data_IF_871013937199
#
_entry.id   IF_871013937199
#
_cell.length_a   1.000
_cell.length_b   1.000
_cell.length_c   1.000
_cell.angle_alpha   90.00
_cell.angle_beta   90.00
_cell.angle_gamma   90.00
#
_symmetry.space_group_name_H-M   'P 1'
#
loop_
_entity.id
_entity.type
_entity.pdbx_description
1 polymer ?
#
# COMPACT_ATOMS: atom_id res chain seq x y z
N UNK A 1 2.75 1.79 7.45
CA UNK A 1 2.98 0.52 6.90
C UNK A 1 2.25 -0.49 7.62
N UNK A 2 1.50 -0.54 8.30
CA UNK A 2 0.97 -1.48 9.24
C UNK A 2 -0.57 -2.10 8.30
N UNK A 3 -1.00 -0.95 7.61
CA UNK A 3 -1.95 -0.97 6.73
C UNK A 3 -1.83 -1.34 5.12
N UNK A 4 -0.66 -1.14 4.38
CA UNK A 4 -0.11 -1.22 3.65
C UNK A 4 0.85 -2.30 3.38
N UNK A 5 1.27 -3.10 2.89
CA UNK A 5 1.92 -3.98 1.94
C UNK A 5 2.94 -4.11 0.94
N UNK A 6 4.34 -3.69 0.85
CA UNK A 6 4.99 -3.24 -0.13
C UNK A 6 5.14 -4.66 -0.40
N UNK A 7 4.81 -4.73 -2.53
CA UNK A 7 4.98 -5.87 -3.11
C UNK A 7 6.26 -5.97 -4.13
N UNK A 8 6.95 -4.10 -4.66
CA UNK A 8 7.79 -4.00 -5.24
C UNK A 8 8.25 -2.25 -4.89
N UNK A 9 9.24 -2.51 -5.58
CA UNK A 9 9.92 -0.65 -5.44
C UNK A 9 9.61 -0.35 -7.35
N UNK A 10 8.92 0.91 -7.88
CA UNK A 10 9.09 0.92 -9.17
C UNK A 10 9.74 2.65 -9.43
N UNK A 11 10.59 2.72 -9.93
CA UNK A 11 11.09 4.23 -10.35
C UNK A 11 9.90 4.94 -10.92
N UNK A 12 9.52 6.12 -10.05
CA UNK A 12 8.31 7.24 -10.82
C UNK A 12 8.55 8.17 -10.24
N UNK A 13 8.71 8.85 -11.37
CA UNK A 13 8.33 10.60 -11.23
C UNK A 13 6.84 11.19 -10.53
N UNK A 14 5.98 10.91 -10.38
CA UNK A 14 5.22 10.97 -10.24
C UNK A 14 5.19 11.30 -8.31
N UNK A 15 5.78 10.28 -7.92
CA UNK A 15 5.77 10.84 -6.32
C UNK A 15 6.72 11.06 -5.79
N UNK A 16 7.29 11.34 -4.64
CA UNK A 16 8.60 11.24 -3.58
C UNK A 16 8.87 9.76 -3.32
N UNK A 17 10.22 9.72 -3.59
CA UNK A 17 10.69 8.63 -2.53
C UNK A 17 10.20 8.29 -1.44
N UNK A 18 9.89 6.36 -1.33
CA UNK A 18 9.26 6.05 -0.11
C UNK A 18 8.02 6.33 -0.25
N UNK A 19 7.02 6.60 -1.27
CA UNK A 19 5.73 7.32 -1.21
C UNK A 19 4.87 5.81 -1.76
N UNK A 20 3.94 5.80 -1.78
CA UNK A 20 2.94 4.93 -2.47
C UNK A 20 2.55 4.95 -3.63
N UNK A 21 3.15 4.61 -5.05
CA UNK A 21 3.07 4.84 -6.39
C UNK A 21 1.39 4.38 -6.87
N UNK A 22 1.16 3.19 -6.79
CA UNK A 22 -0.12 2.28 -7.20
C UNK A 22 -0.63 1.60 -6.41
N UNK A 23 -2.02 1.54 -6.01
CA UNK A 23 -2.55 0.37 -5.26
C UNK A 23 -3.07 -1.13 -6.15
N UNK A 24 -1.82 -2.27 -5.84
CA UNK A 24 -2.63 -3.31 -6.91
C UNK A 24 -3.82 -4.06 -6.15
N UNK A 25 -4.21 -4.07 -5.74
CA UNK A 25 -5.06 -4.80 -4.29
C UNK A 25 -5.58 -4.15 -3.02
N UNK A 26 -6.78 -3.26 -3.31
CA UNK A 26 -7.44 -2.68 -2.04
C UNK A 26 -7.63 -3.64 -0.90
N UNK A 27 -6.74 -2.75 0.69
CA UNK A 27 -6.80 -3.43 1.78
C UNK A 27 -8.56 -3.40 2.25
N UNK A 28 -8.80 -4.36 3.45
CA UNK A 28 -9.89 -4.35 4.16
C UNK A 28 -9.87 -3.96 5.62
N UNK A 29 -10.34 -2.82 6.35
CA UNK A 29 -10.17 -2.62 7.41
C UNK A 29 -11.35 -2.86 7.90
N UNK A 30 -12.01 -3.97 8.78
CA UNK A 30 -13.23 -3.91 9.64
C UNK A 30 -12.97 -3.68 11.44
N UNK A 31 -14.35 -3.01 11.46
CA UNK A 31 -13.95 -2.08 13.14
C UNK A 31 -12.47 -1.84 13.56
N UNK A 32 -11.75 -1.07 12.99
CA UNK A 32 -10.81 -1.13 13.54
C UNK A 32 -9.40 -2.17 13.46
N UNK A 33 -9.78 -3.69 13.21
CA UNK A 33 -8.60 -4.21 12.86
C UNK A 33 -8.44 -4.52 11.41
N UNK A 34 -7.42 -4.81 11.01
CA UNK A 34 -6.92 -4.91 9.28
C UNK A 34 -7.29 -6.52 9.32
N UNK A 35 -8.26 -6.63 7.92
CA UNK A 35 -8.55 -8.22 7.60
C UNK A 35 -7.31 -8.87 6.53
N UNK A 36 -7.07 -7.68 5.82
CA UNK A 36 -5.82 -7.32 5.06
C UNK A 36 -5.65 -6.37 4.27
N UNK A 37 -4.07 -6.05 4.16
CA UNK A 37 -3.72 -5.10 4.48
C UNK A 37 -3.72 -4.38 2.62
N UNK A 38 -3.45 -3.05 2.17
CA UNK A 38 -3.57 -3.08 0.90
C UNK A 38 -2.14 -3.57 0.03
N UNK A 39 -2.05 -4.08 -0.67
CA UNK A 39 -0.92 -4.46 -1.61
C UNK A 39 -0.76 -3.24 -2.37
N UNK A 40 0.97 -2.46 -2.31
CA UNK A 40 0.93 -1.45 -2.87
C UNK A 40 2.64 -1.65 -3.14
#
# INVERSE_FOLDING_TARGET
PNVHQAVGVVESDSVPDNQVVEECLGGYILHGRIIRPAMV
#
